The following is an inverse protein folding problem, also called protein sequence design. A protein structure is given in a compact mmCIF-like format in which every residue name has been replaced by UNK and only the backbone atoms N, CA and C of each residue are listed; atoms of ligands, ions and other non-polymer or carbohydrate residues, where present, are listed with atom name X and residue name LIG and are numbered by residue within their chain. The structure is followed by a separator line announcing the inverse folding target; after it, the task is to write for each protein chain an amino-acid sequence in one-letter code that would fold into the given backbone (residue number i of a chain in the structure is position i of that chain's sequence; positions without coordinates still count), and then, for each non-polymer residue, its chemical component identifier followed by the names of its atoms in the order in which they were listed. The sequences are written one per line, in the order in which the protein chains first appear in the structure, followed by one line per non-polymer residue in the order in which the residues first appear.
data_IF_883793471130
#
_entry.id   IF_883793471130
#
_cell.length_a   1.000
_cell.length_b   1.000
_cell.length_c   1.000
_cell.angle_alpha   90.00
_cell.angle_beta   90.00
_cell.angle_gamma   90.00
#
_symmetry.space_group_name_H-M   'P 1'
#
loop_
_entity.id
_entity.type
_entity.pdbx_description
1 polymer ?
#
# COMPACT_ATOMS: atom_id res chain seq x y z
N UNK A 1 42.76 23.32 -34.36
CA UNK A 1 41.88 22.18 -34.16
C UNK A 1 41.14 21.98 -32.63
N UNK A 2 41.80 22.06 -31.83
CA UNK A 2 41.84 21.99 -30.06
C UNK A 2 40.51 22.72 -29.95
N UNK A 3 40.34 24.19 -30.24
CA UNK A 3 39.02 24.69 -29.49
C UNK A 3 38.15 24.28 -29.85
N UNK A 4 37.23 23.95 -31.18
CA UNK A 4 36.72 23.41 -32.00
C UNK A 4 35.58 22.50 -30.96
N UNK A 5 36.67 21.39 -30.71
CA UNK A 5 36.58 20.19 -29.98
C UNK A 5 35.70 20.21 -28.85
N UNK A 6 36.99 21.20 -27.70
CA UNK A 6 36.00 21.67 -26.25
C UNK A 6 35.11 22.51 -26.71
N UNK A 7 34.43 23.02 -27.72
CA UNK A 7 33.16 23.76 -27.84
C UNK A 7 32.21 22.61 -27.85
N UNK A 8 32.25 22.00 -28.80
CA UNK A 8 31.31 20.37 -29.11
C UNK A 8 31.45 20.07 -27.57
N UNK A 9 32.57 19.63 -27.27
CA UNK A 9 32.42 18.71 -26.06
C UNK A 9 31.71 19.46 -24.85
N UNK A 10 32.01 20.57 -24.81
CA UNK A 10 30.93 21.56 -23.61
C UNK A 10 29.57 21.66 -24.16
N UNK A 11 29.39 21.87 -25.07
CA UNK A 11 27.74 21.50 -25.59
C UNK A 11 27.31 20.38 -25.68
N UNK A 12 28.15 19.11 -25.80
CA UNK A 12 27.23 17.85 -25.25
C UNK A 12 27.25 18.02 -23.52
N UNK A 13 27.77 18.35 -23.26
CA UNK A 13 28.20 18.24 -21.77
C UNK A 13 26.52 19.02 -21.00
N UNK A 14 26.56 20.24 -21.76
CA UNK A 14 25.61 21.24 -21.07
C UNK A 14 24.21 20.47 -21.43
N UNK A 15 24.06 19.60 -23.02
CA UNK A 15 22.92 19.11 -23.19
C UNK A 15 22.65 18.25 -22.55
N UNK A 16 23.52 17.00 -22.32
CA UNK A 16 23.44 15.94 -20.98
C UNK A 16 22.76 16.33 -19.77
N UNK A 17 23.31 17.35 -19.06
CA UNK A 17 22.79 17.95 -17.90
C UNK A 17 21.68 18.69 -17.95
N UNK A 18 21.01 19.48 -19.06
CA UNK A 18 20.04 19.55 -19.37
C UNK A 18 18.86 18.85 -19.62
N UNK A 19 19.25 17.56 -20.34
CA UNK A 19 18.65 16.18 -20.18
C UNK A 19 18.25 15.39 -18.89
N UNK A 20 18.79 15.60 -18.34
CA UNK A 20 18.92 15.01 -16.69
C UNK A 20 18.26 15.54 -16.06
N UNK A 21 17.92 16.98 -15.88
CA UNK A 21 17.72 18.08 -15.33
C UNK A 21 15.84 17.78 -15.43
N UNK A 22 15.68 17.95 -17.39
CA UNK A 22 14.11 17.51 -17.51
C UNK A 22 13.79 16.08 -16.97
N UNK A 23 14.42 15.31 -17.16
CA UNK A 23 14.33 13.77 -16.60
C UNK A 23 13.74 13.68 -15.37
N UNK A 24 14.76 14.55 -14.39
CA UNK A 24 14.17 14.64 -13.24
C UNK A 24 13.42 15.13 -12.75
N UNK A 25 12.91 16.64 -13.17
CA UNK A 25 11.70 17.41 -13.36
C UNK A 25 10.38 16.56 -13.78
N UNK A 26 10.44 16.00 -14.86
CA UNK A 26 9.58 15.32 -15.20
C UNK A 26 8.95 13.73 -14.06
N UNK A 27 10.08 13.40 -13.80
CA UNK A 27 9.88 12.23 -12.62
C UNK A 27 9.34 12.69 -11.50
N UNK A 28 9.57 13.51 -10.99
CA UNK A 28 8.96 14.10 -10.02
C UNK A 28 7.68 15.09 -10.16
N UNK A 29 7.39 15.48 -11.70
CA UNK A 29 5.89 15.70 -11.62
C UNK A 29 5.27 14.78 -11.91
N UNK A 30 5.41 13.11 -12.69
CA UNK A 30 4.49 12.11 -12.74
C UNK A 30 4.53 11.44 -11.27
N UNK A 31 5.55 11.80 -10.55
CA UNK A 31 5.29 10.81 -9.19
C UNK A 31 3.57 10.72 -8.63
N UNK A 32 3.21 9.32 -8.36
CA UNK A 32 2.24 8.84 -8.60
C UNK A 32 1.77 8.85 -6.81
N UNK A 33 2.88 8.69 -6.22
CA UNK A 33 3.46 8.04 -5.07
C UNK A 33 2.56 9.28 -3.77
N UNK A 34 1.70 8.04 -2.81
CA UNK A 34 1.10 8.54 -1.82
C UNK A 34 -0.59 9.31 -2.69
N UNK A 35 -0.79 9.59 -4.13
CA UNK A 35 -2.00 10.45 -4.85
C UNK A 35 -3.18 10.27 -4.46
N UNK A 36 -3.17 8.46 -4.19
CA UNK A 36 -4.65 7.87 -3.31
C UNK A 36 -5.02 8.41 -2.19
N UNK A 37 -3.74 8.03 -1.48
CA UNK A 37 -3.98 8.02 -0.27
C UNK A 37 -4.49 9.62 0.05
N UNK A 38 -3.71 11.05 -0.37
CA UNK A 38 -3.87 12.32 -0.29
C UNK A 38 -5.35 12.29 -1.06
N UNK A 39 -6.14 12.39 -1.79
CA UNK A 39 -7.46 11.89 -2.09
C UNK A 39 -8.24 11.82 -1.08
N UNK A 40 -7.82 9.90 -0.78
CA UNK A 40 -8.79 9.52 0.64
C UNK A 40 -8.91 10.34 1.43
N UNK A 41 -7.80 11.36 2.43
CA UNK A 41 -7.64 11.59 3.20
C UNK A 41 -8.30 13.40 3.19
N UNK A 42 -8.84 13.43 1.95
CA UNK A 42 -8.90 14.58 1.64
C UNK A 42 -10.90 14.33 1.91
N UNK A 43 -11.07 13.37 1.52
CA UNK A 43 -12.40 12.81 1.77
C UNK A 43 -13.36 12.66 0.10
N UNK A 44 -12.16 12.54 -0.98
CA UNK A 44 -12.39 12.12 -2.63
C UNK A 44 -12.81 11.21 -2.80
N UNK A 45 -12.83 9.98 -1.80
CA UNK A 45 -14.09 8.71 -1.90
C UNK A 45 -12.44 7.90 -3.26
N UNK A 46 -11.75 8.24 -3.57
CA UNK A 46 -11.12 7.25 -4.67
C UNK A 46 -12.00 5.88 -5.01
N UNK A 47 -12.03 5.53 -6.03
CA UNK A 47 -12.13 4.13 -6.40
C UNK A 47 -10.65 3.11 -6.42
N UNK A 48 -10.50 1.96 -5.70
CA UNK A 48 -9.21 1.25 -4.53
C UNK A 48 -8.89 0.17 -5.88
N UNK A 49 -7.78 0.64 -6.22
CA UNK A 49 -7.54 -0.29 -7.44
C UNK A 49 -7.02 -1.69 -7.66
N UNK A 50 -8.02 -2.25 -8.47
CA UNK A 50 -8.31 -4.08 -7.97
C UNK A 50 -6.88 -4.71 -7.98
N UNK A 51 -7.03 -5.62 -7.36
CA UNK A 51 -6.09 -7.17 -7.45
C UNK A 51 -6.91 -8.33 -7.20
N UNK A 52 -5.85 -8.88 -7.99
CA UNK A 52 -6.18 -10.62 -8.36
C UNK A 52 -4.88 -10.71 -7.80
N UNK A 53 -3.98 -11.60 -6.44
CA UNK A 53 -3.35 -12.34 -5.72
C UNK A 53 -3.58 -13.54 -5.33
N UNK A 54 -1.98 -14.20 -5.40
CA UNK A 54 -2.10 -15.43 -4.92
C UNK A 54 -2.18 -15.02 -3.31
N UNK A 55 -2.81 -16.11 -2.59
CA UNK A 55 -2.72 -16.26 -0.91
C UNK A 55 -1.68 -16.84 -0.74
N UNK A 56 -1.22 -16.60 0.48
CA UNK A 56 0.03 -16.53 1.55
C UNK A 56 -0.50 -17.92 2.67
N UNK A 57 -2.05 -17.64 2.79
CA UNK A 57 -2.36 -18.30 4.08
C UNK A 57 -3.67 -19.96 3.36
N UNK A 58 -4.07 -19.59 2.16
CA UNK A 58 -4.50 -20.83 1.75
C UNK A 58 -4.11 -20.98 0.61
N UNK A 59 -4.34 -22.15 -0.53
CA UNK A 59 -4.49 -22.21 -2.27
C UNK A 59 -5.44 -21.60 -2.59
N UNK A 60 -4.76 -21.08 -3.70
CA UNK A 60 -5.90 -19.98 -4.57
C UNK A 60 -5.48 -18.72 -4.42
N UNK A 61 -6.28 -17.93 -5.23
CA UNK A 61 -6.50 -16.22 -5.01
C UNK A 61 -7.59 -15.70 -4.66
N UNK A 62 -7.23 -14.31 -4.47
CA UNK A 62 -8.14 -13.14 -3.53
C UNK A 62 -8.08 -12.43 -4.81
N UNK A 63 -9.26 -12.15 -5.12
CA UNK A 63 -9.93 -10.74 -5.98
C UNK A 63 -10.25 -9.90 -4.75
N UNK A 64 -9.91 -8.19 -4.88
CA UNK A 64 -10.35 -7.47 -4.03
C UNK A 64 -11.82 -7.04 -4.55
N UNK A 65 -12.31 -7.72 -5.72
CA UNK A 65 -13.66 -7.10 -6.53
C UNK A 65 -14.39 -8.21 -5.98
N UNK A 66 -14.44 -9.37 -5.26
CA UNK A 66 -14.86 -10.12 -4.83
C UNK A 66 -15.27 -9.90 -3.21
N UNK A 67 -14.69 -8.84 -2.62
CA UNK A 67 -15.13 -8.61 -1.63
C UNK A 67 -15.94 -7.55 -1.38
N UNK A 68 -17.02 -7.30 -2.85
CA UNK A 68 -17.93 -5.65 -2.60
C UNK A 68 -18.54 -6.00 -1.98
N UNK A 69 -19.96 -4.92 -1.35
CA UNK A 69 -20.64 -5.30 0.09
C UNK A 69 -19.98 -5.86 1.22
N UNK A 70 -18.47 -5.58 1.45
CA UNK A 70 -18.14 -5.80 2.39
C UNK A 70 -17.26 -4.52 2.76
N UNK A 71 -16.90 -3.79 3.86
CA UNK A 71 -15.75 -2.79 4.09
C UNK A 71 -14.55 -4.14 4.23
N UNK A 72 -13.30 -3.12 3.63
CA UNK A 72 -12.04 -3.85 3.81
C UNK A 72 -11.50 -3.20 3.95
N UNK A 73 -10.13 -3.67 4.90
CA UNK A 73 -9.16 -3.13 5.25
C UNK A 73 -7.72 -3.65 4.54
N UNK A 74 -7.42 -3.19 3.53
CA UNK A 74 -6.18 -3.49 3.18
C UNK A 74 -4.85 -3.00 3.96
N UNK A 75 -3.82 -3.78 4.46
CA UNK A 75 -2.65 -3.43 4.92
C UNK A 75 -1.53 -3.84 3.79
N UNK A 76 -0.55 -2.95 3.39
CA UNK A 76 0.89 -3.72 2.99
C UNK A 76 1.98 -3.65 3.73
N UNK A 77 2.64 -4.30 3.67
CA UNK A 77 3.51 -5.25 4.97
C UNK A 77 4.33 -5.72 4.32
N UNK A 78 5.46 -6.21 5.01
CA UNK A 78 6.78 -7.41 4.51
C UNK A 78 7.29 -7.62 5.99
N UNK A 79 7.58 -8.95 5.95
CA UNK A 79 8.43 -9.35 7.25
C UNK A 79 9.52 -8.78 7.89
N UNK A 80 10.47 -8.63 6.97
CA UNK A 80 11.51 -7.26 7.33
C UNK A 80 11.46 -6.25 7.99
N UNK A 81 9.69 -5.92 8.15
CA UNK A 81 9.67 -4.44 8.27
C UNK A 81 9.42 -4.44 9.85
N UNK A 82 10.47 -3.46 10.88
CA UNK A 82 10.14 -3.80 12.15
C UNK A 82 8.64 -3.16 12.50
N UNK A 83 8.05 -1.65 11.96
CA UNK A 83 6.87 -1.43 12.73
C UNK A 83 5.57 -2.18 12.47
N UNK A 84 5.77 -2.90 11.06
CA UNK A 84 4.90 -4.16 10.79
C UNK A 84 4.71 -5.08 11.70
N UNK A 85 5.56 -5.48 12.61
CA UNK A 85 5.40 -6.82 13.70
C UNK A 85 4.95 -5.80 14.83
N UNK A 86 5.07 -4.20 15.04
CA UNK A 86 4.24 -3.73 16.38
C UNK A 86 2.73 -3.58 16.43
N UNK A 87 2.23 -3.44 14.62
CA UNK A 87 1.31 -3.30 13.82
C UNK A 87 -0.05 -4.41 14.03
N UNK A 88 0.62 -5.48 13.71
CA UNK A 88 0.30 -7.11 13.31
C UNK A 88 -0.96 -7.83 14.11
N UNK A 89 -0.72 -7.46 15.74
CA UNK A 89 -1.83 -7.73 16.82
C UNK A 89 -2.98 -6.54 17.32
N UNK A 90 -2.90 -5.82 16.34
CA UNK A 90 -4.16 -4.74 16.34
C UNK A 90 -4.13 -5.29 15.22
N UNK A 91 -4.11 -5.26 14.31
CA UNK A 91 -4.56 -5.77 12.40
C UNK A 91 -5.90 -7.07 13.17
N UNK A 92 -5.09 -7.62 13.73
CA UNK A 92 -5.57 -8.89 14.08
C UNK A 92 -6.83 -9.14 15.03
N UNK A 93 -6.76 -8.21 16.07
CA UNK A 93 -7.65 -7.74 16.90
C UNK A 93 -9.04 -7.11 15.92
N UNK A 94 -8.91 -6.25 14.93
CA UNK A 94 -9.83 -5.79 14.45
C UNK A 94 -10.53 -6.71 13.66
N UNK A 95 -9.65 -7.70 12.74
CA UNK A 95 -10.10 -8.55 12.05
C UNK A 95 -10.75 -9.73 12.80
N UNK A 96 -10.85 -10.07 14.07
CA UNK A 96 -11.16 -11.20 15.06
C UNK A 96 -12.71 -10.37 15.64
N UNK A 97 -12.43 -9.03 15.99
CA UNK A 97 -13.88 -8.01 15.87
C UNK A 97 -14.70 -8.23 14.85
N UNK A 98 -14.45 -8.09 13.53
CA UNK A 98 -14.99 -7.51 12.20
C UNK A 98 -15.67 -8.55 11.47
N UNK A 99 -14.91 -9.60 11.51
CA UNK A 99 -15.46 -10.84 10.47
C UNK A 99 -16.45 -11.36 10.35
N UNK A 100 -17.85 -10.80 11.70
CA UNK A 100 -19.16 -10.97 11.80
C UNK A 100 -19.72 -9.87 11.34
N UNK A 101 -19.28 -8.42 10.59
CA UNK A 101 -19.79 -7.21 10.75
C UNK A 101 -19.50 -7.21 9.12
N UNK A 102 -19.05 -7.92 8.40
CA UNK A 102 -18.94 -7.72 6.64
C UNK A 102 -17.98 -7.11 6.83
N UNK A 103 -16.43 -7.07 7.75
CA UNK A 103 -15.60 -6.46 7.74
C UNK A 103 -14.12 -7.47 7.21
N UNK A 104 -13.74 -7.46 6.15
CA UNK A 104 -12.20 -8.35 6.05
C UNK A 104 -11.32 -7.28 6.10
N UNK A 105 -10.24 -7.70 6.89
CA UNK A 105 -8.71 -7.33 7.13
C UNK A 105 -7.89 -8.47 5.37
N UNK A 106 -7.70 -7.58 5.19
CA UNK A 106 -6.54 -8.12 3.70
C UNK A 106 -5.28 -7.79 4.14
N UNK A 107 -4.04 -8.42 4.12
CA UNK A 107 -2.37 -8.15 4.61
C UNK A 107 -1.99 -8.50 3.40
N UNK A 108 -1.28 -7.32 2.71
CA UNK A 108 -0.87 -7.44 1.34
C UNK A 108 0.69 -7.39 1.56
N UNK A 109 1.73 -8.79 1.73
CA UNK A 109 2.90 -9.21 1.62
C UNK A 109 3.18 -8.46 0.77
N UNK A 110 4.40 -7.92 -0.06
CA UNK A 110 4.99 -7.12 -1.05
C UNK A 110 6.85 -7.01 -0.79
N UNK A 111 7.37 -7.08 -1.66
CA UNK A 111 9.09 -7.06 -1.93
C UNK A 111 9.53 -8.07 -0.61
N UNK A 112 8.90 -9.41 -0.57
CA UNK A 112 9.37 -10.27 0.62
C UNK A 112 9.75 -11.09 0.02
N UNK A 113 9.75 -12.40 0.63
CA UNK A 113 10.31 -13.86 0.04
C UNK A 113 8.81 -14.91 1.41
N UNK A 114 8.27 -15.51 0.10
CA UNK A 114 7.02 -15.87 0.71
C UNK A 114 7.35 -17.18 2.03
N UNK A 115 8.70 -18.05 1.86
CA UNK A 115 8.94 -18.32 3.13
C UNK A 115 9.13 -17.42 4.42
N UNK A 116 9.86 -15.83 4.40
CA UNK A 116 9.53 -15.46 5.78
C UNK A 116 8.44 -14.44 5.59
N UNK A 117 7.51 -14.20 4.97
CA UNK A 117 6.41 -13.48 5.14
C UNK A 117 5.48 -14.83 6.08
N UNK A 118 5.12 -16.27 5.35
CA UNK A 118 4.60 -17.38 6.13
C UNK A 118 4.97 -17.25 7.69
N UNK A 119 6.46 -17.14 7.80
CA UNK A 119 7.00 -17.34 9.30
C UNK A 119 6.51 -16.14 9.87
N UNK A 120 6.61 -15.19 9.64
CA UNK A 120 6.02 -13.87 9.97
C UNK A 120 4.53 -14.18 10.41
N UNK A 121 3.41 -13.94 9.46
CA UNK A 121 2.32 -14.88 10.15
C UNK A 121 2.00 -15.36 11.37
N UNK A 122 3.08 -17.04 11.35
CA UNK A 122 3.10 -17.74 12.02
C UNK A 122 3.16 -17.30 13.71
N UNK A 123 4.25 -16.11 13.42
CA UNK A 123 4.88 -15.67 14.39
C UNK A 123 3.81 -14.93 15.08
N UNK A 124 3.11 -13.98 14.36
CA UNK A 124 2.59 -13.11 14.97
C UNK A 124 1.14 -13.27 14.71
N UNK A 125 0.87 -14.71 14.89
CA UNK A 125 -0.88 -15.65 14.85
C UNK A 125 -1.89 -15.12 13.78
N UNK A 126 -1.30 -14.31 12.35
CA UNK A 126 -1.98 -14.16 12.10
C UNK A 126 -3.10 -14.90 10.88
N UNK A 127 -4.17 -14.72 11.19
CA UNK A 127 -5.74 -15.15 10.43
C UNK A 127 -6.33 -14.47 9.68
N UNK A 128 -6.03 -13.73 9.52
CA UNK A 128 -6.56 -12.64 8.21
C UNK A 128 -6.43 -13.35 6.50
N UNK A 129 -6.96 -13.18 6.30
CA UNK A 129 -6.56 -13.50 4.65
C UNK A 129 -4.76 -12.70 4.40
N UNK A 130 -3.82 -13.66 3.94
CA UNK A 130 -2.81 -12.19 3.40
C UNK A 130 -2.54 -12.99 1.93
N UNK A 131 -1.98 -12.53 1.10
CA UNK A 131 -1.81 -12.60 -0.11
C UNK A 131 -0.18 -12.03 -1.01
N UNK A 132 -0.37 -12.39 -1.79
CA UNK A 132 1.83 -12.28 -2.11
C UNK A 132 1.75 -11.21 -3.58
N UNK A 133 2.44 -10.21 -3.51
CA UNK A 133 2.41 -8.82 -4.49
C UNK A 133 3.88 -9.30 -5.13
N UNK A 134 4.86 -10.02 -4.21
CA UNK A 134 6.30 -10.34 -5.01
C UNK A 134 6.91 -9.24 -4.88
N UNK A 135 7.23 -8.61 -6.43
CA UNK A 135 7.78 -7.84 -6.71
C UNK A 135 7.06 -6.40 -6.20
N UNK A 136 5.61 -6.25 -6.25
CA UNK A 136 5.20 -5.33 -5.96
C UNK A 136 4.05 -4.33 -6.65
N UNK A 137 3.90 -5.15 -7.47
CA UNK A 137 3.20 -4.42 -8.89
C UNK A 137 1.91 -3.44 -8.20
N UNK A 138 1.17 -4.44 -7.17
CA UNK A 138 0.18 -3.69 -6.34
C UNK A 138 0.42 -2.21 -5.40
N UNK A 139 1.28 -2.52 -4.80
CA UNK A 139 2.30 -1.62 -4.06
C UNK A 139 2.53 -0.15 -4.35
N UNK A 140 3.22 -0.37 -6.00
CA UNK A 140 3.02 0.80 -7.37
C UNK A 140 1.50 1.51 -7.59
N UNK A 141 0.63 0.48 -7.63
CA UNK A 141 -0.93 0.99 -8.20
C UNK A 141 -1.47 1.85 -6.73
N UNK A 142 -1.40 1.29 -5.87
CA UNK A 142 -2.08 2.14 -4.40
C UNK A 142 -1.10 3.37 -4.11
N UNK A 143 0.19 3.64 -4.82
CA UNK A 143 0.96 4.77 -4.39
C UNK A 143 1.44 4.03 -3.19
N UNK A 144 1.64 3.54 -2.56
CA UNK A 144 2.60 2.82 -1.18
C UNK A 144 4.20 3.39 -1.26
N UNK A 145 4.52 4.29 -0.16
CA UNK A 145 5.61 4.95 -0.50
C UNK A 145 6.92 4.14 0.78
N UNK A 146 5.93 3.09 1.31
CA UNK A 146 6.80 3.10 2.52
C UNK A 146 6.02 1.48 3.16
N UNK A 147 6.72 0.38 4.45
CA UNK A 147 5.63 -0.13 5.05
C UNK A 147 5.75 0.09 6.69
N UNK A 148 4.47 -0.05 7.17
CA UNK A 148 3.30 -0.35 6.80
C UNK A 148 2.72 0.74 5.83
N UNK A 149 1.61 0.63 5.34
CA UNK A 149 0.32 1.67 5.40
C UNK A 149 -0.75 0.57 4.90
N UNK A 150 -1.95 1.37 5.27
CA UNK A 150 -3.19 0.81 5.48
C UNK A 150 -4.18 1.48 4.56
N UNK A 151 -4.93 0.83 3.73
CA UNK A 151 -5.91 1.74 3.46
C UNK A 151 -7.22 0.97 4.04
N UNK A 152 -8.49 2.02 4.16
CA UNK A 152 -9.59 1.70 4.45
C UNK A 152 -10.83 1.67 3.41
N UNK A 153 -11.41 0.84 2.93
CA UNK A 153 -12.11 1.21 1.67
C UNK A 153 -13.72 0.14 2.02
N UNK A 154 -14.44 0.87 1.62
CA UNK A 154 -16.23 0.85 1.29
C UNK A 154 -16.56 -0.34 0.85
N UNK A 155 -17.83 -1.02 1.10
CA UNK A 155 -18.59 -1.56 0.36
C UNK A 155 -18.92 -1.24 -0.91
N UNK A 156 -18.81 0.39 -1.51
CA UNK A 156 -18.72 0.27 -2.80
C UNK A 156 -17.18 0.07 -3.59
N UNK A 157 -16.16 0.17 -3.01
CA UNK A 157 -14.70 -0.27 -2.88
C UNK A 157 -14.06 0.96 -3.41
N UNK A 158 -14.75 2.00 -2.77
CA UNK A 158 -13.81 3.11 -2.87
C UNK A 158 -12.77 3.07 -1.38
N UNK A 159 -11.87 4.10 -1.19
CA UNK A 159 -11.06 4.15 -0.25
C UNK A 159 -11.47 5.63 0.89
N UNK A 160 -11.88 5.06 1.58
CA UNK A 160 -12.07 6.14 2.66
C UNK A 160 -11.09 6.97 3.63
N UNK A 161 -10.30 6.35 3.61
CA UNK A 161 -8.83 6.72 4.33
C UNK A 161 -7.80 5.73 4.26
N UNK A 162 -6.50 6.43 4.50
CA UNK A 162 -5.15 5.80 4.29
C UNK A 162 -4.32 6.30 5.70
N UNK A 163 -3.49 5.52 5.79
CA UNK A 163 -2.54 5.45 6.86
C UNK A 163 -1.42 5.33 6.41
N UNK A 164 -0.13 5.97 7.05
CA UNK A 164 0.79 5.66 6.51
C UNK A 164 1.94 5.99 7.87
N UNK A 165 2.56 4.48 7.94
CA UNK A 165 3.25 4.33 9.03
C UNK A 165 2.08 2.84 9.79
N UNK A 166 3.03 2.62 11.43
CA UNK A 166 1.92 1.77 11.72
C UNK A 166 0.81 2.53 12.52
N UNK A 167 -0.39 1.76 12.89
CA UNK A 167 -1.77 2.21 13.09
C UNK A 167 -1.76 1.29 14.59
N UNK A 168 -0.78 1.19 15.49
CA UNK A 168 -0.41 0.99 16.83
C UNK A 168 -0.74 2.12 18.11
N UNK A 169 -0.36 2.86 17.15
CA UNK A 169 -0.73 4.71 18.69
C UNK A 169 -2.18 4.59 18.54
N UNK A 170 -2.20 5.18 20.05
CA UNK A 170 -3.91 5.61 20.36
C UNK A 170 -4.70 5.72 19.46
N UNK A 171 -4.41 7.22 19.04
CA UNK A 171 -4.51 8.24 18.22
C UNK A 171 -5.07 7.70 16.95
N UNK A 172 -4.16 6.87 16.27
CA UNK A 172 -4.21 5.84 14.92
C UNK A 172 -5.01 4.85 14.84
N UNK A 173 -5.25 4.17 16.44
CA UNK A 173 -6.46 2.92 16.76
C UNK A 173 -8.03 3.80 16.47
N UNK A 174 -8.15 4.54 16.84
CA UNK A 174 -9.25 5.63 17.27
C UNK A 174 -9.61 6.25 16.39
N UNK A 175 -8.69 7.17 15.14
CA UNK A 175 -8.69 7.14 13.80
C UNK A 175 -9.07 6.03 12.27
N UNK A 176 -8.65 4.76 12.99
CA UNK A 176 -8.67 3.78 12.35
C UNK A 176 -10.30 2.81 12.53
N UNK A 177 -10.90 2.55 13.63
CA UNK A 177 -11.75 2.61 13.80
C UNK A 177 -12.80 3.45 13.27
N UNK A 178 -12.97 4.54 13.22
CA UNK A 178 -14.01 5.82 12.81
C UNK A 178 -13.83 5.51 11.62
N UNK A 179 -12.42 4.98 11.13
CA UNK A 179 -12.87 4.92 9.12
C UNK A 179 -13.59 3.40 8.59
N UNK A 180 -13.08 2.35 9.85
CA UNK A 180 -13.64 1.03 9.62
C UNK A 180 -15.49 1.49 9.84
N UNK A 181 -16.03 2.50 10.75
CA UNK A 181 -17.46 2.28 11.03
C UNK A 181 -17.63 3.36 9.57
N UNK A 182 -17.39 4.08 9.39
CA UNK A 182 -17.44 4.65 7.88
C UNK A 182 -17.99 3.99 6.91
N UNK A 183 -16.68 3.14 6.77
CA UNK A 183 -16.79 2.33 5.66
C UNK A 183 -18.05 1.29 5.76
N UNK A 184 -18.43 0.93 7.08
CA UNK A 184 -19.41 0.28 7.20
C UNK A 184 -20.53 0.61 7.22
N UNK A 185 -21.02 2.06 7.22
CA UNK A 185 -22.30 2.69 7.03
C UNK A 185 -22.35 2.67 5.40
N UNK A 186 -21.66 2.73 4.40
CA UNK A 186 -22.13 3.10 3.22
C UNK A 186 -22.16 1.65 2.52
#
# INVERSE_FOLDING_TARGET
MASRARLVAQGVAIGLVALLFILLAWSLLNDKGGDLAKKANRGDRPVAPSFTLERLDDDGELDLSSLRGKAVVVNFWASWCAPCKEEAPVLEEIWAKGKQRDLVVVGLDAKDFRPDARRFMRRFGITFPVVYDGPGGTTDDYGVTGFPETFVIDREGRVVAAFVGAVNGEDERVRLQSAIDDALST
#
